data_IF_024292891533
#
_entry.id   IF_024292891533
#
_cell.length_a   1.000
_cell.length_b   1.000
_cell.length_c   1.000
_cell.angle_alpha   90.00
_cell.angle_beta   90.00
_cell.angle_gamma   90.00
#
_symmetry.space_group_name_H-M   'P 1'
#
loop_
_entity.id
_entity.type
_entity.pdbx_description
1 polymer ?
#
# COMPACT_ATOMS: atom_id res chain seq x y z
N UNK A 1 4.84 29.45 -7.28
CA UNK A 1 5.49 28.45 -7.77
C UNK A 1 6.10 27.92 -6.26
N UNK A 2 5.86 27.03 -5.65
CA UNK A 2 6.60 26.86 -4.29
C UNK A 2 7.76 25.91 -4.46
N UNK A 3 8.91 26.66 -3.86
CA UNK A 3 9.93 25.89 -4.01
C UNK A 3 10.67 25.21 -2.65
N UNK A 4 11.53 24.13 -3.01
CA UNK A 4 12.38 23.39 -1.99
C UNK A 4 13.55 23.61 -1.61
N UNK A 5 13.88 24.21 -0.67
CA UNK A 5 15.41 24.27 -0.80
C UNK A 5 16.18 22.87 -0.03
N UNK A 6 17.13 22.27 -1.46
CA UNK A 6 18.47 21.28 -0.69
C UNK A 6 19.38 22.00 -0.95
N UNK A 7 19.92 21.01 -0.22
CA UNK A 7 21.70 21.20 -0.59
C UNK A 7 21.86 20.80 -2.02
N UNK A 8 23.07 21.10 -2.48
CA UNK A 8 23.92 20.74 -3.84
C UNK A 8 23.91 19.37 -4.11
N UNK A 9 24.59 18.58 -2.63
CA UNK A 9 24.57 17.06 -2.72
C UNK A 9 23.70 16.41 -3.14
N UNK A 10 22.29 16.48 -2.55
CA UNK A 10 20.99 15.93 -2.66
C UNK A 10 20.39 16.35 -3.58
N UNK A 11 20.49 17.93 -4.46
CA UNK A 11 20.03 18.03 -5.60
C UNK A 11 21.02 16.57 -6.81
N UNK A 12 22.29 17.15 -6.63
CA UNK A 12 22.77 16.15 -7.34
C UNK A 12 22.63 14.93 -8.17
N UNK A 13 22.23 14.07 -6.79
CA UNK A 13 21.77 12.91 -6.65
C UNK A 13 20.35 12.56 -7.22
N UNK A 14 19.23 13.66 -6.44
CA UNK A 14 17.92 13.59 -7.71
C UNK A 14 18.52 13.45 -8.89
N UNK A 15 19.24 14.39 -9.84
CA UNK A 15 19.27 14.71 -10.55
C UNK A 15 19.93 13.60 -11.60
N UNK A 16 21.17 12.78 -10.95
CA UNK A 16 21.48 11.39 -11.36
C UNK A 16 20.50 10.28 -11.58
N UNK A 17 19.97 10.22 -10.75
CA UNK A 17 18.49 9.23 -10.68
C UNK A 17 17.51 9.61 -12.03
N UNK A 18 17.18 10.73 -11.71
CA UNK A 18 16.36 11.52 -13.03
C UNK A 18 16.99 11.42 -14.43
N UNK A 19 18.04 11.21 -14.48
CA UNK A 19 19.03 11.15 -15.71
C UNK A 19 18.39 9.60 -16.05
N UNK A 20 19.17 8.66 -15.29
CA UNK A 20 19.07 7.05 -15.09
C UNK A 20 17.59 6.49 -15.35
N UNK A 21 16.74 7.71 -15.04
CA UNK A 21 15.21 7.32 -15.62
C UNK A 21 14.81 7.49 -16.20
N UNK A 22 15.81 8.63 -17.43
CA UNK A 22 15.17 9.36 -18.84
C UNK A 22 14.41 10.17 -18.67
N UNK A 23 13.96 10.71 -17.46
CA UNK A 23 13.23 11.55 -16.92
C UNK A 23 13.74 13.26 -16.56
N UNK A 24 12.80 14.28 -16.82
CA UNK A 24 13.23 15.41 -16.34
C UNK A 24 12.95 15.44 -14.69
N UNK A 25 13.94 15.91 -13.94
CA UNK A 25 13.70 15.59 -12.65
C UNK A 25 12.47 16.37 -11.75
N UNK A 26 11.14 17.22 -12.50
CA UNK A 26 10.23 17.56 -11.46
C UNK A 26 9.01 16.27 -12.02
N UNK A 27 9.72 16.34 -13.06
CA UNK A 27 8.35 14.52 -13.71
C UNK A 27 9.39 13.43 -12.64
N UNK A 28 10.24 13.25 -12.64
CA UNK A 28 10.89 12.74 -11.49
C UNK A 28 10.84 12.78 -9.77
N UNK A 29 10.53 13.55 -9.96
CA UNK A 29 10.18 14.13 -8.83
C UNK A 29 8.96 13.81 -8.12
N UNK A 30 7.45 14.27 -8.81
CA UNK A 30 6.40 13.98 -8.95
C UNK A 30 5.90 12.54 -9.56
N UNK A 31 6.45 11.48 -9.89
CA UNK A 31 6.64 10.08 -9.71
C UNK A 31 7.09 9.98 -8.42
N UNK A 32 7.94 10.07 -7.62
CA UNK A 32 8.43 9.44 -6.63
C UNK A 32 7.84 9.74 -5.13
N UNK A 33 6.53 11.38 -5.29
CA UNK A 33 5.59 11.44 -4.73
C UNK A 33 5.05 10.88 -4.76
N UNK A 34 4.17 10.39 -6.19
CA UNK A 34 3.03 9.38 -6.11
C UNK A 34 3.25 7.72 -5.57
N UNK A 35 4.86 7.24 -5.97
CA UNK A 35 5.27 6.46 -4.95
C UNK A 35 5.27 6.40 -3.72
N UNK A 36 5.39 7.24 -3.25
CA UNK A 36 5.83 7.23 -1.64
C UNK A 36 4.68 7.62 -1.10
N UNK A 37 3.54 7.87 -1.54
CA UNK A 37 2.13 8.26 -1.08
C UNK A 37 1.19 6.72 -1.30
N UNK A 38 1.58 5.87 -2.26
CA UNK A 38 1.47 4.76 -2.05
C UNK A 38 1.61 3.73 -1.06
N UNK A 39 3.27 3.60 -0.98
CA UNK A 39 4.16 3.34 -0.01
C UNK A 39 3.26 3.22 1.72
N UNK A 40 3.09 4.42 1.71
CA UNK A 40 2.39 5.04 2.97
C UNK A 40 1.17 4.88 3.06
N UNK A 41 0.13 4.66 2.20
CA UNK A 41 -0.95 4.15 2.30
C UNK A 41 -0.88 2.93 2.49
N UNK A 42 -0.36 1.84 1.93
CA UNK A 42 -0.18 0.03 2.13
C UNK A 42 0.24 -0.06 3.80
N UNK A 43 0.76 1.13 4.10
CA UNK A 43 1.81 0.67 5.22
C UNK A 43 0.41 0.75 6.29
N UNK A 44 -0.28 2.20 6.01
CA UNK A 44 -1.30 2.43 7.13
C UNK A 44 -2.29 1.31 6.72
N UNK A 45 -3.22 1.17 5.59
CA UNK A 45 -3.75 0.28 5.03
C UNK A 45 -3.47 -1.37 5.75
N UNK A 46 -2.31 -1.90 5.82
CA UNK A 46 -1.92 -2.93 6.38
C UNK A 46 -1.94 -3.34 7.94
N UNK A 47 -1.79 -1.98 8.36
CA UNK A 47 -1.87 -1.65 10.04
C UNK A 47 -3.10 -2.09 10.32
N UNK A 48 -3.87 -1.34 9.68
CA UNK A 48 -5.38 -0.90 10.31
C UNK A 48 -6.25 -2.23 9.66
N UNK A 49 -5.56 -2.97 8.63
CA UNK A 49 -6.57 -4.34 8.58
C UNK A 49 -6.06 -5.28 9.61
N UNK A 50 -4.35 -5.11 10.22
CA UNK A 50 -3.93 -6.40 11.19
C UNK A 50 -4.75 -5.67 12.56
N UNK A 51 -5.07 -4.44 13.08
CA UNK A 51 -5.88 -4.08 13.57
C UNK A 51 -6.84 -4.82 13.77
N UNK A 52 -7.28 -4.30 13.19
CA UNK A 52 -9.31 -5.31 13.10
C UNK A 52 -9.45 -6.35 12.58
N UNK A 53 -8.46 -7.12 11.98
CA UNK A 53 -8.54 -8.65 12.05
C UNK A 53 -8.15 -9.40 12.93
N UNK A 54 -6.70 -8.52 14.13
CA UNK A 54 -6.66 -9.30 15.18
C UNK A 54 -7.17 -8.66 16.30
N UNK A 55 -8.75 -7.99 16.54
CA UNK A 55 -9.78 -8.59 17.48
C UNK A 55 -10.49 -9.51 17.31
N UNK A 56 -10.59 -9.97 17.90
CA UNK A 56 -10.84 -11.37 18.16
C UNK A 56 -12.84 -11.35 18.14
N UNK A 57 -13.15 -10.21 18.49
CA UNK A 57 -14.77 -9.82 18.37
C UNK A 57 -15.13 -9.45 17.20
N UNK A 58 -14.60 -8.64 16.42
CA UNK A 58 -14.90 -8.43 14.95
C UNK A 58 -14.64 -9.69 14.22
N UNK A 59 -13.62 -10.35 14.51
CA UNK A 59 -13.66 -11.83 13.38
C UNK A 59 -15.09 -12.62 13.65
N UNK A 60 -15.34 -12.73 14.96
CA UNK A 60 -16.56 -13.43 15.05
C UNK A 60 -17.85 -13.15 14.78
N UNK A 61 -17.81 -11.82 15.13
CA UNK A 61 -19.02 -10.68 13.97
C UNK A 61 -18.88 -11.44 12.80
N UNK A 62 -17.80 -10.82 11.69
CA UNK A 62 -17.35 -11.64 10.61
C UNK A 62 -18.09 -12.67 9.88
N UNK A 63 -17.78 -13.52 11.10
CA UNK A 63 -17.74 -15.16 10.71
C UNK A 63 -18.98 -15.58 11.21
N UNK A 64 -19.90 -15.08 12.17
CA UNK A 64 -21.46 -15.02 12.19
C UNK A 64 -22.17 -14.53 10.48
N UNK A 65 -21.67 -13.57 10.30
CA UNK A 65 -22.39 -12.78 9.45
C UNK A 65 -21.99 -13.50 7.73
N UNK A 66 -20.80 -13.64 7.94
CA UNK A 66 -20.26 -14.51 6.45
C UNK A 66 -19.72 -15.36 6.28
N UNK A 67 -19.70 -16.50 7.88
CA UNK A 67 -18.95 -17.37 7.90
C UNK A 67 -19.60 -18.68 6.82
N UNK A 68 -18.91 -19.48 5.85
CA UNK A 68 -19.29 -20.82 5.15
C UNK A 68 -20.31 -21.18 5.62
N UNK A 69 -21.93 -21.07 4.83
CA UNK A 69 -22.75 -22.80 5.15
C UNK A 69 -21.92 -23.95 5.42
N UNK A 70 -22.34 -24.54 6.23
CA UNK A 70 -22.21 -25.92 6.59
C UNK A 70 -22.20 -26.62 5.67
N UNK A 71 -21.29 -26.78 4.72
CA UNK A 71 -21.42 -27.99 2.87
C UNK A 71 -21.63 -29.53 3.70
N UNK A 72 -23.26 -29.48 4.18
CA UNK A 72 -23.55 -31.57 4.00
C UNK A 72 -23.14 -31.83 2.45
N UNK A 73 -21.95 -32.03 2.94
CA UNK A 73 -21.18 -32.95 1.48
C UNK A 73 -22.31 -34.48 1.43
N UNK A 74 -23.43 -34.49 0.69
CA UNK A 74 -24.44 -35.58 0.83
C UNK A 74 -23.59 -37.08 -0.09
N UNK A 75 -23.83 -38.00 0.18
CA UNK A 75 -22.92 -39.27 0.13
C UNK A 75 -22.81 -39.02 -1.78
N UNK A 76 -22.04 -39.18 -2.47
CA UNK A 76 -22.08 -39.31 -3.67
C UNK A 76 -22.27 -40.69 -3.66
N UNK A 77 -23.52 -41.48 -4.38
CA UNK A 77 -23.78 -42.27 -4.78
C UNK A 77 -22.99 -42.80 -5.81
N UNK A 78 -22.55 -44.44 -5.71
CA UNK A 78 -21.32 -45.27 -6.33
C UNK A 78 -22.34 -45.57 -7.52
#
# INVERSE_FOLDING_TARGET
>A
MAGIEIDDTTRAALQALADEAGLPLETYLARVAEEKQHEHALATGAETFRRVTGDPATLAAFDAEFGAPTVKHAPRAA
#
